data_IF_123046211428
#
_entry.id   IF_123046211428
#
_cell.length_a   1.000
_cell.length_b   1.000
_cell.length_c   1.000
_cell.angle_alpha   90.00
_cell.angle_beta   90.00
_cell.angle_gamma   90.00
#
_symmetry.space_group_name_H-M   'P 1'
#
loop_
_entity.id
_entity.type
_entity.pdbx_description
1 polymer ?
#
# COMPACT_ATOMS: atom_id res chain seq x y z
N UNK A 1 -24.13 -29.79 -9.16
CA UNK A 1 -23.47 -28.95 -8.43
C UNK A 1 -22.94 -27.45 -8.27
N UNK A 2 -23.26 -27.27 -7.38
CA UNK A 2 -22.79 -25.32 -7.20
C UNK A 2 -21.61 -25.35 -7.61
N UNK A 3 -21.14 -23.97 -8.02
CA UNK A 3 -19.37 -23.85 -8.42
C UNK A 3 -19.36 -23.29 -7.26
N UNK A 4 -17.97 -23.22 -6.79
CA UNK A 4 -17.88 -22.60 -5.27
C UNK A 4 -17.98 -21.14 -5.81
N UNK A 5 -19.12 -20.18 -4.96
CA UNK A 5 -19.04 -18.56 -5.10
C UNK A 5 -18.15 -18.08 -5.41
N UNK A 6 -16.82 -18.19 -4.81
CA UNK A 6 -15.44 -17.35 -5.60
C UNK A 6 -15.09 -17.82 -6.73
N UNK A 7 -15.71 -18.60 -7.71
CA UNK A 7 -15.50 -18.82 -8.97
C UNK A 7 -15.66 -18.13 -9.43
N UNK A 8 -16.97 -17.29 -9.92
CA UNK A 8 -17.41 -16.47 -10.58
C UNK A 8 -16.63 -15.12 -10.73
N UNK A 9 -16.07 -15.06 -9.46
CA UNK A 9 -15.05 -13.67 -8.91
C UNK A 9 -13.63 -13.53 -9.90
N UNK A 10 -13.51 -15.07 -9.76
CA UNK A 10 -11.87 -15.27 -10.47
C UNK A 10 -12.37 -15.55 -12.08
N UNK A 11 -13.05 -15.79 -12.75
CA UNK A 11 -13.72 -15.69 -13.92
C UNK A 11 -13.87 -14.76 -14.43
N UNK A 12 -13.90 -13.22 -14.13
CA UNK A 12 -13.67 -12.09 -14.53
C UNK A 12 -12.65 -10.87 -14.51
N UNK A 13 -11.54 -12.19 -14.63
CA UNK A 13 -10.22 -11.14 -13.68
C UNK A 13 -9.15 -11.74 -14.65
N UNK A 14 -8.46 -11.44 -15.51
CA UNK A 14 -6.97 -12.27 -16.18
C UNK A 14 -6.05 -12.34 -15.02
N UNK A 15 -5.34 -13.57 -15.13
CA UNK A 15 -4.43 -14.02 -14.32
C UNK A 15 -2.97 -13.07 -13.94
N UNK A 16 -3.05 -11.82 -14.95
CA UNK A 16 -1.76 -10.95 -14.86
C UNK A 16 -2.17 -10.17 -14.07
N UNK A 17 -3.51 -9.89 -14.02
CA UNK A 17 -3.98 -8.50 -12.71
C UNK A 17 -3.79 -8.76 -12.09
N UNK A 18 -3.98 -10.13 -11.55
CA UNK A 18 -4.11 -10.53 -9.82
C UNK A 18 -2.54 -10.80 -9.69
N UNK A 19 -1.62 -11.03 -10.85
CA UNK A 19 -0.27 -11.10 -10.50
C UNK A 19 0.55 -9.53 -10.24
N UNK A 20 0.00 -8.53 -10.88
CA UNK A 20 0.15 -7.55 -10.98
C UNK A 20 -0.46 -7.08 -9.67
N UNK A 21 -1.18 -7.36 -8.84
CA UNK A 21 -1.94 -6.57 -7.45
C UNK A 21 -0.95 -7.20 -6.37
N UNK A 22 -0.45 -8.69 -6.86
CA UNK A 22 0.70 -9.38 -5.94
C UNK A 22 1.82 -8.38 -5.61
N UNK A 23 2.82 -8.02 -7.38
CA UNK A 23 3.36 -6.87 -7.18
C UNK A 23 3.18 -5.51 -6.20
N UNK A 24 1.78 -5.37 -6.93
CA UNK A 24 1.95 -3.65 -5.79
C UNK A 24 2.02 -3.69 -4.43
N UNK A 25 1.20 -5.03 -4.07
CA UNK A 25 1.76 -4.99 -2.43
C UNK A 25 2.88 -5.20 -2.30
N UNK A 26 3.72 -6.27 -2.94
CA UNK A 26 4.99 -6.44 -2.48
C UNK A 26 5.76 -4.74 -2.57
N UNK A 27 5.75 -3.94 -3.72
CA UNK A 27 6.41 -2.69 -3.68
C UNK A 27 6.18 -2.08 -2.39
N UNK A 28 4.86 -2.04 -1.93
CA UNK A 28 4.40 -1.60 -0.71
C UNK A 28 5.26 -2.07 0.65
N UNK A 29 4.99 -3.31 0.64
CA UNK A 29 6.26 -4.23 1.64
C UNK A 29 7.21 -3.61 1.47
N UNK A 30 7.99 -3.67 0.60
CA UNK A 30 9.36 -3.39 -0.05
C UNK A 30 9.41 -1.84 0.32
N UNK A 31 8.66 -1.06 0.32
CA UNK A 31 9.02 0.27 0.58
C UNK A 31 8.90 0.78 2.84
N UNK A 32 8.17 -0.28 2.89
CA UNK A 32 7.55 -0.12 4.76
C UNK A 32 9.05 -0.86 5.07
N UNK A 33 9.57 -1.83 4.72
CA UNK A 33 10.53 -2.80 4.85
C UNK A 33 12.41 -1.86 5.27
N UNK A 34 12.07 -1.17 3.78
CA UNK A 34 13.11 -0.37 3.48
C UNK A 34 13.17 1.05 4.68
N UNK A 35 12.20 1.03 4.57
CA UNK A 35 12.25 2.63 5.61
C UNK A 35 12.32 2.12 6.84
N UNK A 36 11.92 1.29 7.81
CA UNK A 36 12.58 0.54 9.10
C UNK A 36 13.85 0.84 8.32
N UNK A 37 14.79 0.25 7.82
CA UNK A 37 16.12 -0.15 8.17
C UNK A 37 16.51 1.28 7.54
N UNK A 38 16.46 1.99 6.72
CA UNK A 38 16.74 3.30 6.16
C UNK A 38 16.48 4.78 7.06
N UNK A 39 15.76 4.77 8.32
CA UNK A 39 15.12 5.56 8.72
C UNK A 39 16.07 6.41 9.17
N UNK A 40 17.55 5.81 9.58
CA UNK A 40 18.39 6.98 9.86
C UNK A 40 18.99 7.92 8.92
N UNK A 41 19.49 7.37 7.62
CA UNK A 41 19.84 8.15 6.44
C UNK A 41 18.80 8.41 5.51
N UNK A 42 19.52 9.77 4.84
CA UNK A 42 19.15 10.55 4.11
C UNK A 42 19.02 9.55 2.29
N UNK A 43 19.43 8.78 2.39
CA UNK A 43 19.20 7.73 1.29
C UNK A 43 18.10 7.00 1.53
N UNK A 44 18.27 6.25 2.73
CA UNK A 44 16.76 5.91 3.43
C UNK A 44 15.53 6.53 2.66
N UNK A 45 15.85 7.29 3.59
CA UNK A 45 14.17 8.36 3.21
C UNK A 45 14.18 8.74 1.75
N UNK A 46 14.87 8.16 0.75
CA UNK A 46 15.02 8.79 -0.63
C UNK A 46 14.04 7.24 -1.00
N UNK A 47 14.69 6.31 -0.64
CA UNK A 47 14.68 5.32 -1.15
C UNK A 47 12.96 4.57 -0.87
N UNK A 48 12.75 4.74 0.48
CA UNK A 48 11.21 4.94 1.21
C UNK A 48 10.32 5.12 0.13
N UNK A 49 10.02 5.73 -0.27
CA UNK A 49 9.24 6.65 -1.03
C UNK A 49 8.82 5.73 -2.80
N UNK A 50 10.86 5.45 -3.32
CA UNK A 50 10.53 4.86 -4.56
C UNK A 50 9.43 4.11 -5.30
N UNK A 51 9.65 3.28 -4.35
CA UNK A 51 8.06 1.12 -4.80
C UNK A 51 7.26 2.06 -4.02
N UNK A 52 6.89 2.61 -3.27
CA UNK A 52 5.30 3.03 -3.26
C UNK A 52 4.74 3.95 -4.26
N UNK A 53 5.89 4.30 -4.59
CA UNK A 53 5.19 5.88 -5.88
C UNK A 53 5.39 5.02 -7.17
N UNK A 54 6.33 4.03 -7.46
CA UNK A 54 5.85 2.74 -8.42
C UNK A 54 4.89 2.10 -8.53
N UNK A 55 4.32 2.00 -7.21
CA UNK A 55 2.91 0.90 -6.67
C UNK A 55 1.98 1.92 -7.44
N UNK A 56 1.86 3.44 -7.05
CA UNK A 56 0.69 4.04 -7.05
C UNK A 56 0.18 4.23 -8.32
N UNK A 57 1.46 4.57 -9.19
CA UNK A 57 1.32 4.78 -10.91
C UNK A 57 1.05 3.42 -11.65
N UNK A 58 0.94 2.25 -10.99
CA UNK A 58 0.67 0.84 -11.52
C UNK A 58 -1.05 0.91 -11.07
N UNK A 59 -1.29 1.38 -9.90
CA UNK A 59 -2.82 1.44 -9.84
C UNK A 59 -3.60 2.30 -10.74
N UNK A 60 -3.11 3.36 -11.07
CA UNK A 60 -3.72 4.69 -11.68
C UNK A 60 -3.55 4.20 -13.22
N UNK A 61 -2.59 3.56 -13.49
CA UNK A 61 -2.34 3.54 -15.13
C UNK A 61 -3.35 2.31 -15.46
N UNK A 62 -3.76 1.10 -13.99
CA UNK A 62 -4.05 -0.18 -14.84
C UNK A 62 -6.04 -0.07 -13.93
N UNK A 63 -6.14 0.72 -13.51
CA UNK A 63 -7.75 1.39 -12.41
C UNK A 63 -8.79 0.73 -13.75
N UNK A 64 -8.89 0.96 -14.84
CA UNK A 64 -9.54 0.86 -15.81
C UNK A 64 -9.59 -0.61 -15.66
N UNK A 65 -8.61 -1.76 -16.13
CA UNK A 65 -8.65 -2.84 -16.17
C UNK A 65 -9.07 -3.52 -15.38
N UNK A 66 -9.14 -3.39 -14.01
CA UNK A 66 -9.89 -3.79 -13.07
C UNK A 66 -11.37 -3.26 -12.16
N UNK A 67 -11.88 -2.57 -12.73
CA UNK A 67 -13.09 -1.77 -12.40
C UNK A 67 -14.62 -2.29 -12.85
N UNK A 68 -14.80 -2.82 -11.57
CA UNK A 68 -16.29 -3.53 -11.55
C UNK A 68 -15.98 -5.42 -11.49
N UNK A 69 -14.64 -5.50 -11.20
CA UNK A 69 -13.82 -6.89 -10.48
C UNK A 69 -13.72 -6.95 -8.98
N UNK A 70 -13.51 -7.88 -8.61
CA UNK A 70 -13.07 -7.94 -7.02
C UNK A 70 -11.84 -7.08 -6.63
N UNK A 71 -10.81 -7.10 -7.78
CA UNK A 71 -9.63 -6.00 -7.78
C UNK A 71 -9.98 -5.16 -7.66
N UNK A 72 -10.90 -4.75 -8.01
CA UNK A 72 -11.28 -2.78 -7.82
C UNK A 72 -11.10 -2.41 -6.27
N UNK A 73 -12.18 -3.45 -5.59
CA UNK A 73 -11.75 -3.38 -3.94
C UNK A 73 -10.17 -2.90 -3.07
N UNK A 74 -9.46 -3.86 -4.23
CA UNK A 74 -7.53 -3.89 -3.84
C UNK A 74 -6.94 -2.66 -4.10
N UNK A 75 -7.27 -2.34 -5.63
CA UNK A 75 -6.57 -1.05 -6.22
C UNK A 75 -6.95 0.30 -5.60
N UNK A 76 -8.50 0.77 -4.84
CA UNK A 76 -8.95 1.26 -4.00
C UNK A 76 -8.68 1.03 -2.59
N UNK A 77 -8.24 0.02 -1.66
CA UNK A 77 -7.18 0.18 -0.55
C UNK A 77 -5.90 0.18 -0.59
N UNK A 78 -5.14 0.04 -1.98
CA UNK A 78 -3.95 0.42 -2.26
C UNK A 78 -3.51 2.16 -2.56
N UNK A 79 -4.56 2.46 -3.19
CA UNK A 79 -4.25 4.41 -3.44
C UNK A 79 -4.63 4.48 -2.31
N UNK A 80 -5.86 4.88 -1.48
CA UNK A 80 -6.61 5.37 -0.05
C UNK A 80 -4.73 5.00 0.72
N UNK A 81 -4.76 4.01 0.95
CA UNK A 81 -3.33 3.71 1.73
C UNK A 81 -2.16 4.49 1.46
N UNK A 82 -1.67 5.15 0.18
CA UNK A 82 -0.82 5.70 -0.14
C UNK A 82 -1.07 6.58 0.05
N UNK A 83 -2.11 7.38 0.19
CA UNK A 83 -2.72 8.55 0.06
C UNK A 83 -2.81 9.42 1.55
N UNK A 84 -3.21 8.41 2.46
CA UNK A 84 -2.91 8.55 3.59
C UNK A 84 -1.74 8.55 4.25
N UNK A 85 -1.28 7.44 4.04
CA UNK A 85 0.20 8.09 4.56
C UNK A 85 1.07 8.68 4.14
N UNK A 86 0.95 9.31 2.82
CA UNK A 86 1.75 10.96 2.03
C UNK A 86 1.00 12.06 2.79
N UNK A 87 -0.07 11.64 3.32
CA UNK A 87 -0.61 13.02 4.17
C UNK A 87 0.01 13.00 5.14
N UNK A 88 0.42 11.98 6.00
CA UNK A 88 0.81 11.97 7.24
C UNK A 88 2.02 11.86 7.69
N UNK A 89 3.06 11.79 6.38
CA UNK A 89 4.22 12.43 6.47
C UNK A 89 4.37 13.37 6.32
N UNK A 90 3.58 14.60 5.00
CA UNK A 90 3.44 15.76 5.32
C UNK A 90 3.98 16.36 6.58
N UNK A 91 2.68 15.49 7.38
CA UNK A 91 2.31 16.15 8.55
C UNK A 91 3.54 16.30 9.57
N UNK A 92 4.47 14.98 9.54
CA UNK A 92 5.29 14.73 10.56
C UNK A 92 6.47 15.86 9.77
N UNK A 93 6.73 15.72 8.58
CA UNK A 93 7.74 16.73 8.56
C UNK A 93 7.31 18.04 8.68
N UNK A 94 6.18 18.56 8.36
CA UNK A 94 5.64 19.85 8.76
C UNK A 94 5.90 20.51 10.59
N UNK A 95 5.70 19.05 11.34
CA UNK A 95 6.02 18.97 12.84
C UNK A 95 7.18 19.18 12.87
N UNK A 96 8.14 18.33 12.36
CA UNK A 96 9.41 17.80 12.45
C UNK A 96 9.96 19.35 12.03
N UNK A 97 9.64 20.35 11.40
CA UNK A 97 10.32 22.03 11.31
C UNK A 97 10.52 22.67 12.36
N UNK A 98 9.89 22.34 13.19
CA UNK A 98 10.03 22.89 14.74
C UNK A 98 10.75 22.36 15.69
N UNK A 99 11.38 23.00 16.38
CA UNK A 99 12.61 22.15 17.33
C UNK A 99 11.92 21.26 18.04
N UNK A 100 10.62 21.85 18.87
CA UNK A 100 9.83 20.98 20.13
C UNK A 100 9.01 19.94 18.87
N UNK A 101 8.94 19.57 17.93
CA UNK A 101 8.65 18.90 16.88
C UNK A 101 9.36 17.58 16.87
N UNK A 102 10.19 17.49 16.68
CA UNK A 102 11.59 16.32 16.43
C UNK A 102 10.60 14.92 17.03
N UNK A 103 10.75 15.04 18.60
CA UNK A 103 10.40 13.76 19.10
C UNK A 103 8.99 13.49 18.80
N UNK A 104 8.05 14.31 18.46
CA UNK A 104 6.73 14.16 18.13
C UNK A 104 7.02 13.81 16.87
N UNK A 105 7.23 14.09 15.77
CA UNK A 105 7.80 13.45 14.95
C UNK A 105 8.03 11.92 14.21
N UNK A 106 9.18 11.66 15.65
CA UNK A 106 9.36 10.13 15.43
C UNK A 106 8.32 9.53 15.94
N UNK A 107 7.07 9.93 17.00
CA UNK A 107 6.46 9.45 17.11
C UNK A 107 5.11 9.26 16.03
N UNK A 108 5.05 9.93 15.61
CA UNK A 108 3.87 9.84 13.94
C UNK A 108 4.44 9.22 13.55
N UNK A 109 5.92 9.05 13.08
CA UNK A 109 6.01 8.16 11.85
C UNK A 109 6.08 6.63 12.39
N UNK A 110 6.42 6.51 13.94
CA UNK A 110 6.27 5.31 14.59
C UNK A 110 5.45 4.56 14.04
N UNK A 111 3.76 5.32 14.24
CA UNK A 111 2.51 5.02 14.33
C UNK A 111 2.41 4.69 13.43
N UNK A 112 2.68 5.66 12.11
CA UNK A 112 2.41 5.15 10.84
C UNK A 112 2.52 4.35 9.81
N UNK A 113 4.10 3.97 10.38
CA UNK A 113 5.05 2.73 9.95
C UNK A 113 4.43 1.46 10.39
N UNK A 114 3.66 1.40 11.90
CA UNK A 114 2.66 0.27 12.55
C UNK A 114 1.65 -0.38 11.79
N UNK A 115 1.00 1.35 11.27
CA UNK A 115 -0.24 1.49 9.97
C UNK A 115 -0.38 0.36 8.97
N UNK A 116 0.96 0.99 8.55
CA UNK A 116 1.38 0.68 7.47
C UNK A 116 1.25 -0.53 7.01
N UNK A 117 2.54 -1.50 8.03
CA UNK A 117 2.45 -2.44 8.04
C UNK A 117 0.89 -3.45 7.79
N UNK A 118 0.32 -3.09 8.91
CA UNK A 118 -0.88 -3.86 9.26
C UNK A 118 -1.85 -3.60 7.77
N UNK A 119 -2.09 -2.36 7.17
CA UNK A 119 -2.69 -2.39 6.07
C UNK A 119 -2.21 -3.07 5.01
N UNK A 120 -0.79 -3.31 4.71
CA UNK A 120 -0.53 -4.04 3.94
C UNK A 120 -0.59 -5.47 3.80
N UNK A 121 0.09 -6.12 5.20
CA UNK A 121 -0.34 -7.61 5.55
C UNK A 121 -1.56 -7.78 5.37
N UNK A 122 -2.86 -6.86 5.53
CA UNK A 122 -4.03 -7.27 5.61
C UNK A 122 -4.65 -7.15 4.33
N UNK A 123 -4.39 -6.62 3.22
CA UNK A 123 -4.29 -6.32 2.22
C UNK A 123 -3.92 -7.84 1.53
N UNK A 124 -3.08 -7.89 1.42
CA UNK A 124 -1.90 -9.00 0.96
C UNK A 124 -2.58 -10.46 1.57
N UNK A 125 -3.17 -10.41 2.35
CA UNK A 125 -3.31 -11.49 3.08
C UNK A 125 -4.89 -11.89 2.30
N UNK A 126 -5.97 -10.59 2.28
CA UNK A 126 -7.02 -11.18 1.42
C UNK A 126 -6.83 -11.34 0.25
N UNK A 127 -5.81 -10.82 -0.53
CA UNK A 127 -5.29 -11.12 -2.09
C UNK A 127 -5.12 -12.43 -2.10
N UNK A 128 -4.44 -13.15 -0.93
CA UNK A 128 -4.07 -14.42 -1.56
C UNK A 128 -4.75 -15.05 -1.16
N UNK A 129 -6.01 -15.09 -0.35
CA UNK A 129 -7.61 -15.39 -0.10
C UNK A 129 -8.25 -15.33 -1.21
N UNK A 130 -8.06 -14.73 -2.22
CA UNK A 130 -8.84 -14.22 -3.45
C UNK A 130 -10.28 -13.63 -2.73
N UNK A 131 -9.88 -12.46 -1.73
CA UNK A 131 -11.09 -11.97 -0.96
C UNK A 131 -11.16 -10.53 -1.46
N UNK A 132 -12.31 -10.20 -1.35
CA UNK A 132 -11.95 -8.65 -1.57
C UNK A 132 -11.99 -7.85 -0.34
N UNK A 133 -11.78 -6.62 -0.47
CA UNK A 133 -11.24 -5.01 0.56
C UNK A 133 -12.57 -4.57 0.71
N UNK A 134 -12.92 -3.72 1.87
CA UNK A 134 -14.01 -3.36 1.76
C UNK A 134 -14.03 -1.66 0.95
#
# INVERSE_FOLDING_TARGET
>A
MPEPVAAPDLQGVRPSLVQLTHVIYGLHAFSVLTGIIGAASVIGAFLIGWPSIIAVILNYVKRGEVAGTWLDSHFRWQIRTFWFAALWVAIAVAVGLTVIGLPLTLVILAVVTVWLIYRVARGWLALSGVKPMP
#
